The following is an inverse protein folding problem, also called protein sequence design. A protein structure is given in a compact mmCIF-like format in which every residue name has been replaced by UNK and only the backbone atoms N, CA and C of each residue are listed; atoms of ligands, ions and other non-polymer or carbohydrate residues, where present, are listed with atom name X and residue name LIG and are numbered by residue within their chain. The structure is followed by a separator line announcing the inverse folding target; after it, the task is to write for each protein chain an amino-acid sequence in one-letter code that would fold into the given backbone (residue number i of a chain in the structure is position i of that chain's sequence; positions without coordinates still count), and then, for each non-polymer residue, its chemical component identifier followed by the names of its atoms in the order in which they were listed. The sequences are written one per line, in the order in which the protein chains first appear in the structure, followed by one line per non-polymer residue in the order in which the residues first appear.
data_IF_456403277324
#
_entry.id   IF_456403277324
#
_cell.length_a   1.000
_cell.length_b   1.000
_cell.length_c   1.000
_cell.angle_alpha   90.00
_cell.angle_beta   90.00
_cell.angle_gamma   90.00
#
_symmetry.space_group_name_H-M   'P 1'
#
loop_
_entity.id
_entity.type
_entity.pdbx_description
1 polymer ?
#
# COMPACT_ATOMS: atom_id res chain seq x y z
N UNK A 1 13.02 31.56 -19.57
CA UNK A 1 13.07 30.08 -20.52
C UNK A 1 14.28 29.34 -20.03
N UNK A 2 15.09 29.82 -18.77
CA UNK A 2 15.84 28.92 -18.63
C UNK A 2 15.94 29.34 -16.56
N UNK A 3 15.12 29.62 -16.10
CA UNK A 3 15.35 30.15 -14.53
C UNK A 3 14.02 29.59 -14.15
N UNK A 4 14.04 28.08 -14.70
CA UNK A 4 12.81 27.15 -13.91
C UNK A 4 14.12 26.04 -13.41
N UNK A 5 15.26 25.91 -14.22
CA UNK A 5 15.77 24.71 -14.17
C UNK A 5 16.78 25.10 -12.68
N UNK A 6 16.46 25.76 -11.49
CA UNK A 6 17.09 25.66 -11.02
C UNK A 6 16.69 25.70 -9.45
N UNK A 7 15.00 25.42 -9.50
CA UNK A 7 14.34 25.34 -8.00
C UNK A 7 14.21 23.91 -7.69
N UNK A 8 14.28 22.99 -8.70
CA UNK A 8 14.04 21.31 -8.12
C UNK A 8 14.78 20.54 -7.71
N UNK A 9 16.39 20.76 -7.75
CA UNK A 9 17.48 20.00 -6.77
C UNK A 9 17.53 19.98 -5.59
N UNK A 10 16.19 20.35 -4.79
CA UNK A 10 16.47 20.23 -3.28
C UNK A 10 14.97 19.70 -2.85
N UNK A 11 14.07 19.44 -3.64
CA UNK A 11 12.83 18.88 -3.96
C UNK A 11 12.78 17.38 -4.16
N UNK A 12 14.27 16.76 -4.76
CA UNK A 12 14.50 15.87 -5.11
C UNK A 12 14.71 14.48 -4.28
N UNK A 13 14.71 14.66 -2.84
CA UNK A 13 15.36 13.75 -2.19
C UNK A 13 15.27 12.91 -1.12
N UNK A 14 13.58 12.85 -0.95
CA UNK A 14 12.93 12.50 0.19
C UNK A 14 12.18 10.91 0.19
N UNK A 15 11.97 10.19 -0.94
CA UNK A 15 10.52 10.36 -1.63
C UNK A 15 11.03 9.02 -2.48
N UNK A 16 11.80 8.59 -2.32
CA UNK A 16 12.38 6.66 -2.68
C UNK A 16 11.88 6.31 -1.19
N UNK A 17 11.08 6.87 -0.01
CA UNK A 17 10.50 6.40 1.03
C UNK A 17 9.12 5.24 0.67
N UNK A 18 7.98 6.12 0.33
CA UNK A 18 6.81 5.71 0.07
C UNK A 18 6.22 4.58 -0.69
N UNK A 19 7.34 4.63 -1.50
CA UNK A 19 7.49 3.05 -2.61
C UNK A 19 8.16 2.52 -2.49
N UNK A 20 9.72 2.75 -2.13
CA UNK A 20 11.26 2.15 -2.42
C UNK A 20 12.69 2.41 -1.85
N UNK A 21 12.89 2.32 -0.86
CA UNK A 21 13.82 2.64 0.64
C UNK A 21 13.97 4.39 0.79
N UNK A 22 14.11 4.28 2.00
CA UNK A 22 15.28 4.85 2.61
C UNK A 22 16.32 4.04 2.54
N UNK A 23 17.60 4.31 2.23
CA UNK A 23 18.66 3.35 2.92
C UNK A 23 19.74 4.63 3.53
N UNK A 24 20.27 3.74 4.92
CA UNK A 24 21.43 3.44 5.46
C UNK A 24 21.03 3.13 6.60
N UNK A 25 21.26 2.02 6.88
CA UNK A 25 21.84 1.19 7.98
C UNK A 25 21.60 -0.22 7.84
N UNK A 26 22.22 -1.06 8.43
CA UNK A 26 22.14 -2.68 8.28
C UNK A 26 21.19 -2.72 9.27
N UNK A 27 20.23 -4.43 9.19
CA UNK A 27 19.56 -4.80 9.57
C UNK A 27 18.41 -4.83 9.64
N UNK A 28 17.03 -5.55 9.44
CA UNK A 28 17.16 -7.25 9.31
C UNK A 28 16.93 -7.89 8.07
N UNK A 29 17.16 -8.71 7.16
CA UNK A 29 16.48 -9.01 6.19
C UNK A 29 15.78 -10.42 6.73
N UNK A 30 14.24 -10.42 6.11
CA UNK A 30 13.07 -11.47 6.02
C UNK A 30 14.61 -12.76 5.50
N UNK A 31 14.60 -13.29 6.63
CA UNK A 31 16.26 -14.72 6.38
C UNK A 31 14.63 -15.99 5.98
N UNK A 32 15.02 -16.61 5.38
CA UNK A 32 15.07 -17.99 5.05
C UNK A 32 15.81 -18.79 6.37
N UNK A 33 14.47 -18.83 7.20
CA UNK A 33 15.34 -20.00 8.14
C UNK A 33 15.87 -20.88 7.86
N UNK A 34 17.59 -21.12 8.19
CA UNK A 34 18.04 -22.41 7.94
C UNK A 34 18.03 -23.70 8.28
N UNK A 35 16.75 -23.98 9.06
CA UNK A 35 16.33 -25.16 9.59
C UNK A 35 14.68 -25.49 9.14
N UNK A 36 13.93 -24.23 8.72
CA UNK A 36 12.99 -24.89 8.22
C UNK A 36 12.54 -24.34 6.66
N UNK A 37 13.10 -23.47 6.38
CA UNK A 37 13.05 -23.06 4.77
C UNK A 37 11.81 -21.84 4.49
N UNK A 38 11.63 -21.55 6.09
CA UNK A 38 10.65 -20.68 6.03
C UNK A 38 10.73 -18.95 5.47
N UNK A 39 10.31 -18.68 5.16
CA UNK A 39 10.46 -16.99 4.87
C UNK A 39 9.74 -16.02 6.36
N UNK A 40 11.09 -15.66 7.43
CA UNK A 40 10.40 -14.58 8.35
C UNK A 40 10.56 -13.21 7.98
N UNK A 41 9.48 -11.85 8.92
CA UNK A 41 10.26 -11.28 8.79
C UNK A 41 9.95 -10.92 10.74
N UNK A 42 10.96 -9.73 10.75
CA UNK A 42 11.01 -9.63 11.80
C UNK A 42 11.12 -10.75 13.00
N UNK A 43 11.22 -12.31 12.59
CA UNK A 43 11.49 -13.43 13.32
C UNK A 43 9.91 -13.89 13.26
N UNK A 44 8.61 -13.47 12.74
CA UNK A 44 7.52 -13.90 12.58
C UNK A 44 7.73 -14.74 11.15
N UNK A 45 7.26 -16.34 11.48
CA UNK A 45 7.11 -16.61 9.66
C UNK A 45 6.17 -16.41 9.14
N UNK A 46 5.76 -15.82 7.99
CA UNK A 46 5.58 -15.11 7.11
C UNK A 46 4.18 -15.59 6.65
N UNK A 47 3.86 -17.34 7.15
CA UNK A 47 2.53 -17.64 6.82
C UNK A 47 1.50 -17.37 8.24
N UNK A 48 2.38 -17.40 9.54
CA UNK A 48 2.05 -16.86 10.62
C UNK A 48 1.50 -15.59 10.89
N UNK A 49 2.11 -14.64 10.39
CA UNK A 49 1.51 -13.14 10.02
C UNK A 49 0.77 -12.99 9.06
N UNK A 50 0.53 -13.78 7.98
CA UNK A 50 -0.20 -13.62 6.81
C UNK A 50 -1.85 -14.16 7.58
N UNK A 51 -2.02 -15.19 8.03
CA UNK A 51 -3.00 -16.19 9.15
C UNK A 51 -3.34 -15.53 9.94
N UNK A 52 -2.67 -15.02 10.60
CA UNK A 52 -3.60 -13.89 12.23
C UNK A 52 -3.76 -12.16 10.85
N UNK A 53 -3.14 -11.84 10.30
CA UNK A 53 -4.00 -10.76 9.60
C UNK A 53 -5.75 -10.98 9.03
N UNK A 54 -5.60 -12.60 8.40
CA UNK A 54 -6.81 -12.85 7.54
C UNK A 54 -7.70 -12.63 8.82
N UNK A 55 -7.50 -13.34 9.65
CA UNK A 55 -8.17 -13.63 10.91
C UNK A 55 -8.33 -12.16 11.85
N UNK A 56 -7.79 -11.32 11.69
CA UNK A 56 -7.89 -9.97 12.94
C UNK A 56 -8.63 -9.22 11.99
N UNK A 57 -8.41 -8.84 10.80
CA UNK A 57 -9.11 -7.94 9.72
C UNK A 57 -10.69 -8.75 9.56
N UNK A 58 -10.77 -9.82 9.15
CA UNK A 58 -12.36 -10.46 9.23
C UNK A 58 -12.88 -9.89 10.62
N UNK A 59 -12.39 -10.22 12.03
CA UNK A 59 -12.92 -10.10 13.13
C UNK A 59 -13.54 -8.80 13.37
N UNK A 60 -12.36 -7.60 12.71
CA UNK A 60 -12.63 -6.32 12.79
C UNK A 60 -13.17 -5.52 12.18
N UNK A 61 -13.69 -6.17 10.97
CA UNK A 61 -14.43 -5.83 9.48
C UNK A 61 -15.88 -6.25 10.20
N UNK A 62 -16.23 -7.18 10.39
CA UNK A 62 -17.67 -8.04 10.68
C UNK A 62 -18.14 -7.11 12.08
N UNK A 63 -16.97 -6.73 12.72
CA UNK A 63 -17.60 -6.31 14.23
C UNK A 63 -17.76 -4.70 14.23
N UNK A 64 -17.25 -4.07 13.08
CA UNK A 64 -17.99 -2.95 12.60
C UNK A 64 -18.99 -2.71 11.64
N UNK A 65 -19.55 -3.84 10.87
CA UNK A 65 -20.31 -3.94 10.33
C UNK A 65 -21.46 -3.99 10.62
N UNK A 66 -21.40 -4.48 12.16
CA UNK A 66 -22.17 -4.48 12.79
C UNK A 66 -23.04 -3.04 13.51
N UNK A 67 -22.01 -2.26 13.65
CA UNK A 67 -22.43 -0.80 14.27
C UNK A 67 -22.94 0.44 12.99
N UNK A 68 -23.90 1.05 13.33
CA UNK A 68 -24.62 2.10 12.73
C UNK A 68 -23.54 2.44 11.86
N UNK A 69 -23.80 3.01 10.52
CA UNK A 69 -23.27 3.95 9.11
C UNK A 69 -23.30 5.31 10.11
N UNK A 70 -22.37 6.24 9.80
CA UNK A 70 -22.90 7.61 10.13
C UNK A 70 -21.48 8.39 9.74
N UNK A 71 -21.47 9.73 9.28
CA UNK A 71 -20.66 10.18 8.80
C UNK A 71 -19.70 10.20 9.33
N UNK A 72 -18.16 10.66 8.45
CA UNK A 72 -17.00 10.51 9.49
C UNK A 72 -16.48 12.01 9.71
N UNK A 73 -16.39 11.71 11.36
CA UNK A 73 -15.81 13.30 11.77
C UNK A 73 -14.12 13.00 12.12
N UNK A 74 -13.82 14.52 12.20
CA UNK A 74 -12.10 14.60 11.93
C UNK A 74 -11.56 13.90 13.07
N UNK A 75 -12.55 13.32 14.61
CA UNK A 75 -11.70 12.63 15.51
C UNK A 75 -11.53 11.05 15.13
N UNK A 76 -12.07 10.77 14.04
CA UNK A 76 -12.22 9.09 13.82
C UNK A 76 -11.03 8.98 12.98
N UNK A 77 -10.29 10.46 12.47
CA UNK A 77 -8.90 9.58 11.77
C UNK A 77 -7.80 9.29 12.78
N UNK A 78 -8.34 9.88 14.35
CA UNK A 78 -7.27 9.28 15.26
C UNK A 78 -7.72 8.52 15.86
N UNK A 79 -8.60 7.80 15.92
CA UNK A 79 -9.13 6.78 16.42
C UNK A 79 -8.23 5.53 16.16
N UNK A 80 -7.87 4.52 17.26
CA UNK A 80 -6.76 3.50 16.96
C UNK A 80 -7.58 2.35 18.18
N UNK A 81 -8.62 1.57 17.72
CA UNK A 81 -8.79 0.70 18.20
C UNK A 81 -7.59 -0.74 18.41
N UNK A 82 -7.93 -1.73 19.70
CA UNK A 82 -6.94 -2.46 20.04
C UNK A 82 -7.72 -3.48 20.50
N UNK A 83 -7.52 -4.78 19.87
CA UNK A 83 -8.13 -6.22 20.08
C UNK A 83 -7.24 -6.89 20.62
N UNK A 84 -7.27 -7.89 21.56
CA UNK A 84 -6.18 -9.21 21.70
C UNK A 84 -6.74 -10.61 21.29
N UNK A 85 -5.75 -11.26 20.17
CA UNK A 85 -5.90 -12.73 19.88
C UNK A 85 -5.25 -13.67 20.92
N UNK A 86 -5.40 -14.52 21.53
CA UNK A 86 -4.75 -14.85 22.52
C UNK A 86 -5.13 -16.26 21.75
N UNK A 87 -3.95 -16.95 21.65
CA UNK A 87 -4.34 -18.96 20.84
C UNK A 87 -5.38 -19.83 21.32
N UNK A 88 -5.49 -19.44 22.53
CA UNK A 88 -6.53 -20.11 23.56
C UNK A 88 -8.22 -19.72 23.30
N UNK A 89 -7.98 -18.56 22.68
CA UNK A 89 -9.16 -18.04 22.17
C UNK A 89 -9.60 -16.87 23.68
N UNK A 90 -10.82 -16.62 23.79
CA UNK A 90 -11.40 -15.55 24.75
C UNK A 90 -12.95 -15.70 24.17
N UNK A 91 -13.81 -14.58 25.12
CA UNK A 91 -15.27 -14.27 24.95
C UNK A 91 -15.44 -13.24 23.64
N UNK A 92 -14.11 -12.45 23.47
CA UNK A 92 -14.21 -11.78 22.42
C UNK A 92 -14.00 -12.14 20.81
N UNK A 93 -12.98 -12.97 21.08
CA UNK A 93 -12.34 -13.14 19.70
C UNK A 93 -12.06 -14.87 19.86
N UNK A 94 -11.88 -15.91 18.55
CA UNK A 94 -12.36 -17.46 18.26
C UNK A 94 -10.73 -17.56 18.56
N UNK A 95 -10.63 -19.01 19.14
CA UNK A 95 -9.19 -19.88 19.36
C UNK A 95 -8.72 -19.87 18.22
N UNK A 96 -7.12 -20.23 18.22
CA UNK A 96 -6.45 -20.34 16.67
C UNK A 96 -5.05 -20.70 17.23
N UNK A 97 -4.30 -21.17 16.01
CA UNK A 97 -3.24 -21.98 15.60
C UNK A 97 -1.99 -20.78 15.89
N UNK A 98 -2.30 -19.51 15.79
CA UNK A 98 -1.13 -19.03 15.71
C UNK A 98 -0.74 -18.40 17.14
N UNK A 99 0.46 -17.78 17.40
CA UNK A 99 1.06 -17.37 18.96
C UNK A 99 -0.15 -16.27 19.10
N UNK A 100 -0.09 -15.59 20.19
CA UNK A 100 -0.79 -14.68 21.19
C UNK A 100 -0.60 -13.19 20.03
N UNK A 101 -1.59 -12.76 19.66
CA UNK A 101 -1.17 -10.90 19.46
C UNK A 101 -2.19 -10.15 19.84
N UNK A 102 -1.69 -8.58 19.96
CA UNK A 102 -2.54 -8.32 19.77
C UNK A 102 -2.69 -7.05 18.07
N UNK A 103 -3.85 -6.80 17.87
CA UNK A 103 -4.13 -6.08 16.55
C UNK A 103 -4.63 -4.74 17.05
N UNK A 104 -4.40 -3.99 16.33
CA UNK A 104 -4.75 -2.73 15.98
C UNK A 104 -5.46 -1.82 14.99
N UNK A 105 -6.34 -1.58 14.37
CA UNK A 105 -7.54 -1.33 13.62
C UNK A 105 -7.61 0.54 13.70
N UNK A 106 -6.26 0.79 12.80
CA UNK A 106 -6.41 2.75 13.09
C UNK A 106 -7.62 3.48 12.13
N UNK A 107 -8.46 3.94 12.43
CA UNK A 107 -9.54 4.98 11.84
C UNK A 107 -10.39 4.20 11.01
N UNK A 108 -11.06 3.18 12.07
CA UNK A 108 -11.90 2.20 11.54
C UNK A 108 -12.98 2.60 10.81
N UNK A 109 -13.64 3.98 11.21
CA UNK A 109 -14.94 4.36 10.63
C UNK A 109 -14.69 5.16 9.26
N UNK A 110 -13.06 5.62 9.05
CA UNK A 110 -12.81 6.64 8.30
C UNK A 110 -12.40 5.53 6.95
N UNK A 111 -11.48 4.15 7.29
CA UNK A 111 -11.38 3.28 6.27
C UNK A 111 -12.61 2.78 5.64
N UNK A 112 -13.92 2.83 6.98
CA UNK A 112 -15.22 1.69 6.14
C UNK A 112 -15.61 2.82 4.89
N UNK A 113 -15.75 4.42 5.81
CA UNK A 113 -16.25 5.49 4.63
C UNK A 113 -15.37 5.36 3.10
N UNK A 114 -14.41 5.07 3.55
CA UNK A 114 -13.03 4.88 1.98
C UNK A 114 -13.70 3.74 0.87
N UNK A 115 -13.70 2.67 1.53
CA UNK A 115 -14.38 1.48 1.50
C UNK A 115 -15.40 1.60 0.63
N UNK A 116 -16.79 2.23 1.15
CA UNK A 116 -17.88 2.34 0.60
C UNK A 116 -17.89 3.68 -0.63
N UNK A 117 -16.80 4.95 -0.70
CA UNK A 117 -16.54 5.38 -1.54
C UNK A 117 -16.07 4.89 -2.90
N UNK A 118 -14.98 4.11 -2.93
CA UNK A 118 -15.09 3.14 -3.97
C UNK A 118 -15.24 1.59 -4.10
N UNK A 119 -17.13 1.70 -3.97
CA UNK A 119 -17.52 0.58 -4.06
C UNK A 119 -17.19 -0.86 -3.24
N UNK A 120 -16.75 -0.86 -2.04
CA UNK A 120 -16.12 -1.91 -1.82
C UNK A 120 -16.93 -2.76 -0.53
N UNK A 121 -17.89 -3.43 -0.68
CA UNK A 121 -18.37 -3.55 0.52
C UNK A 121 -17.71 -4.75 1.34
N UNK A 122 -18.14 -4.61 2.51
CA UNK A 122 -17.60 -4.95 3.85
C UNK A 122 -17.55 -7.03 3.98
N UNK A 123 -18.91 -7.32 3.06
CA UNK A 123 -18.36 -8.83 2.68
C UNK A 123 -17.30 -9.19 1.58
N UNK A 124 -17.44 -8.62 0.77
CA UNK A 124 -16.65 -8.89 -0.89
C UNK A 124 -15.36 -8.36 0.10
N UNK A 125 -14.96 -7.19 0.94
CA UNK A 125 -13.51 -7.31 1.70
C UNK A 125 -13.00 -8.32 2.38
N UNK A 126 -14.10 -8.98 3.38
CA UNK A 126 -13.35 -10.05 3.95
C UNK A 126 -13.56 -11.10 3.54
N UNK A 127 -14.20 -11.19 2.12
CA UNK A 127 -14.04 -12.75 1.25
C UNK A 127 -12.83 -12.73 0.68
N UNK A 128 -12.46 -11.59 -0.12
CA UNK A 128 -10.85 -11.53 -0.67
C UNK A 128 -9.60 -11.94 0.42
N UNK A 129 -9.77 -11.20 1.47
CA UNK A 129 -8.60 -10.76 2.08
C UNK A 129 -8.50 -12.87 3.15
N UNK A 130 -9.59 -13.22 3.27
CA UNK A 130 -9.41 -14.20 4.39
C UNK A 130 -9.95 -15.22 4.08
N UNK A 131 -11.08 -15.65 2.53
CA UNK A 131 -11.11 -17.14 1.99
C UNK A 131 -10.12 -18.09 2.05
N UNK A 132 -9.16 -17.17 1.12
CA UNK A 132 -7.63 -18.45 0.74
C UNK A 132 -6.46 -17.70 0.90
N UNK A 133 -5.55 -18.80 1.10
CA UNK A 133 -4.19 -17.66 1.71
C UNK A 133 -3.63 -16.86 0.68
N UNK A 134 -3.16 -15.78 1.68
CA UNK A 134 -2.54 -14.28 0.80
C UNK A 134 -0.96 -14.58 -0.17
N UNK A 135 -1.05 -14.45 -1.24
CA UNK A 135 0.44 -14.72 -1.80
C UNK A 135 1.58 -13.63 -1.54
N UNK A 136 2.43 -14.29 -1.14
CA UNK A 136 3.57 -13.57 -1.13
C UNK A 136 4.20 -13.08 -2.16
N UNK A 137 4.34 -11.90 -2.11
CA UNK A 137 5.17 -11.44 -3.48
C UNK A 137 6.79 -11.22 -3.25
N UNK A 138 7.55 -12.08 -3.79
CA UNK A 138 9.02 -12.14 -4.13
C UNK A 138 9.59 -10.88 -4.40
N UNK A 139 9.09 -9.30 -4.25
CA UNK A 139 9.45 -8.16 -5.01
C UNK A 139 10.16 -7.85 -3.66
N UNK A 140 11.54 -7.90 -3.35
CA UNK A 140 11.76 -6.94 -2.31
C UNK A 140 11.97 -5.59 -3.54
N UNK A 141 11.11 -4.70 -3.39
CA UNK A 141 10.96 -3.47 -2.75
C UNK A 141 12.03 -2.91 -2.25
N UNK A 142 13.09 -2.02 -2.42
CA UNK A 142 14.27 -1.80 -2.26
C UNK A 142 13.64 -1.70 -0.42
N UNK A 143 13.14 -1.12 0.11
CA UNK A 143 12.69 -0.69 1.52
C UNK A 143 12.58 -2.57 2.30
N UNK A 144 12.28 -3.51 1.63
CA UNK A 144 12.26 -4.53 2.90
C UNK A 144 11.32 -4.71 3.36
N UNK A 145 10.14 -4.32 2.84
CA UNK A 145 8.85 -4.44 2.98
C UNK A 145 8.19 -5.51 2.44
N UNK A 146 7.77 -6.28 2.96
CA UNK A 146 6.69 -7.56 2.41
C UNK A 146 5.52 -7.26 1.92
N UNK A 147 5.36 -7.83 0.72
CA UNK A 147 3.77 -7.43 0.32
C UNK A 147 3.31 -9.39 -0.12
N UNK A 148 1.74 -9.11 0.33
CA UNK A 148 0.70 -10.20 0.54
C UNK A 148 -0.09 -9.32 -0.76
N UNK A 149 -0.68 -10.46 -1.60
CA UNK A 149 -2.18 -10.22 -2.72
C UNK A 149 -3.17 -11.38 -2.06
N UNK A 150 -3.92 -10.59 -2.43
CA UNK A 150 -5.01 -11.48 -2.05
C UNK A 150 -5.17 -12.56 -3.22
N UNK A 151 -5.81 -13.51 -3.52
CA UNK A 151 -5.95 -14.77 -4.39
C UNK A 151 -6.85 -14.41 -5.41
N UNK A 152 -7.78 -13.49 -5.48
CA UNK A 152 -8.59 -13.16 -6.39
C UNK A 152 -7.58 -11.59 -6.92
N UNK A 153 -6.90 -11.20 -7.13
CA UNK A 153 -6.10 -10.28 -7.62
C UNK A 153 -6.36 -8.30 -7.03
N UNK A 154 -7.31 -8.72 -6.22
CA UNK A 154 -7.97 -7.35 -6.18
C UNK A 154 -6.85 -6.06 -4.85
N UNK A 155 -6.34 -7.00 -3.88
CA UNK A 155 -6.17 -6.23 -2.98
C UNK A 155 -4.55 -6.68 -2.44
N UNK A 156 -3.44 -5.21 -2.19
CA UNK A 156 -2.45 -6.03 -2.10
C UNK A 156 -2.16 -5.28 -0.44
N UNK A 157 -1.50 -5.83 0.50
CA UNK A 157 -1.70 -5.94 1.80
C UNK A 157 0.34 -5.54 1.65
N UNK A 158 0.51 -4.26 2.08
CA UNK A 158 2.20 -4.03 2.01
C UNK A 158 2.28 -3.58 3.32
N UNK A 159 3.48 -4.06 4.21
CA UNK A 159 3.99 -3.66 5.73
C UNK A 159 4.65 -2.29 5.15
N UNK A 160 4.12 -1.87 6.63
CA UNK A 160 5.05 -0.44 6.36
C UNK A 160 5.40 0.11 7.87
N UNK A 161 6.64 0.93 7.70
CA UNK A 161 7.68 1.36 8.55
C UNK A 161 6.37 2.33 9.42
N UNK A 162 6.95 1.89 11.00
CA UNK A 162 6.55 2.93 11.96
C UNK A 162 6.33 4.55 11.27
N UNK A 163 7.19 5.26 10.99
CA UNK A 163 7.14 7.06 10.47
C UNK A 163 5.96 6.69 8.94
N UNK A 164 5.90 5.25 8.66
CA UNK A 164 5.39 5.82 7.33
C UNK A 164 4.11 5.54 7.43
N UNK A 165 3.23 4.48 8.57
CA UNK A 165 1.79 4.44 9.02
C UNK A 165 1.31 5.56 9.91
N UNK A 166 2.27 6.34 10.74
CA UNK A 166 2.03 7.51 11.53
C UNK A 166 1.71 8.36 10.10
N UNK A 167 2.69 8.91 9.63
CA UNK A 167 2.39 9.99 8.48
C UNK A 167 1.02 9.44 7.46
N UNK A 168 1.25 8.45 7.49
CA UNK A 168 -0.32 8.28 6.22
C UNK A 168 -1.63 7.99 7.04
N UNK A 169 -1.73 8.41 8.70
CA UNK A 169 -2.56 8.61 9.66
C UNK A 169 -2.87 10.43 9.84
N UNK A 170 -2.13 10.84 9.38
CA UNK A 170 -1.74 12.50 9.84
C UNK A 170 -2.34 13.05 7.97
N UNK A 171 -2.23 12.54 6.87
CA UNK A 171 -2.49 12.31 5.77
C UNK A 171 -4.24 11.94 5.82
N UNK A 172 -4.80 11.23 6.34
CA UNK A 172 -6.23 10.82 5.93
C UNK A 172 -7.26 12.00 6.30
N UNK A 173 -7.28 13.01 6.81
CA UNK A 173 -8.26 14.22 6.44
C UNK A 173 -7.86 14.82 4.91
N UNK A 174 -6.67 15.09 4.32
CA UNK A 174 -6.84 16.11 3.24
C UNK A 174 -6.72 14.54 2.32
N UNK A 175 -6.79 13.62 2.46
CA UNK A 175 -6.62 12.08 1.63
C UNK A 175 -8.62 12.29 1.23
N UNK A 176 -9.33 12.50 2.55
CA UNK A 176 -10.82 12.43 2.37
C UNK A 176 -11.35 13.54 1.69
N UNK A 177 -10.88 14.86 1.79
CA UNK A 177 -11.13 15.96 1.16
C UNK A 177 -10.83 15.79 -0.42
N UNK A 178 -9.25 15.30 -0.85
CA UNK A 178 -9.50 14.77 -2.39
C UNK A 178 -9.99 13.88 -2.69
N UNK A 179 -10.93 12.86 -2.02
CA UNK A 179 -11.70 11.93 -2.40
C UNK A 179 -12.94 12.36 -3.02
N UNK A 180 -13.74 13.45 -1.83
CA UNK A 180 -14.80 13.74 -2.17
C UNK A 180 -14.59 15.32 -3.49
N UNK A 181 -13.45 15.43 -3.63
CA UNK A 181 -13.74 16.95 -4.01
C UNK A 181 -13.00 16.46 -6.19
N UNK A 182 -12.82 15.29 -6.15
CA UNK A 182 -11.49 14.54 -6.87
C UNK A 182 -11.66 13.17 -7.41
N UNK A 183 -13.03 13.08 -7.80
CA UNK A 183 -13.30 11.22 -7.77
C UNK A 183 -12.35 10.18 -8.51
N UNK A 184 -11.69 10.58 -9.15
CA UNK A 184 -11.12 10.04 -10.88
C UNK A 184 -9.51 9.95 -10.37
N UNK A 185 -9.18 10.25 -8.95
CA UNK A 185 -7.90 10.93 -8.35
C UNK A 185 -7.15 9.10 -8.52
N UNK A 186 -6.10 10.03 -8.91
CA UNK A 186 -4.90 8.46 -9.28
C UNK A 186 -4.06 7.85 -8.07
N UNK A 187 -4.19 8.56 -6.83
CA UNK A 187 -3.60 8.28 -5.66
C UNK A 187 -4.45 7.31 -5.07
N UNK A 188 -3.34 6.08 -4.26
CA UNK A 188 -3.61 5.28 -3.86
C UNK A 188 -4.74 4.88 -3.74
N UNK A 189 -5.69 3.98 -3.24
CA UNK A 189 -6.87 3.83 -2.75
C UNK A 189 -6.47 2.81 -1.28
N UNK A 190 -6.50 3.67 -0.28
CA UNK A 190 -6.30 2.88 0.97
C UNK A 190 -7.26 2.44 1.45
N UNK A 191 -7.72 0.85 1.92
CA UNK A 191 -8.69 0.39 2.76
C UNK A 191 -9.20 -0.01 3.88
N UNK A 192 -7.62 0.07 4.84
CA UNK A 192 -7.10 -0.29 5.90
C UNK A 192 -5.79 0.17 6.09
N UNK A 193 -6.00 0.72 7.35
CA UNK A 193 -4.35 0.49 8.22
C UNK A 193 -4.57 -0.50 9.34
N UNK A 194 -3.62 -1.05 9.66
CA UNK A 194 -3.11 -2.06 10.76
C UNK A 194 -2.23 -2.07 11.42
N UNK A 195 -1.80 -2.65 12.65
CA UNK A 195 -0.74 -3.13 13.15
C UNK A 195 -0.83 -4.62 13.82
N UNK A 196 -0.30 -5.95 13.63
CA UNK A 196 -0.18 -6.72 14.48
C UNK A 196 1.15 -6.84 15.06
N UNK A 197 1.14 -6.66 16.44
CA UNK A 197 2.03 -6.91 17.01
C UNK A 197 1.95 -8.26 18.14
N UNK A 198 3.17 -8.78 18.00
CA UNK A 198 3.68 -10.48 18.61
C UNK A 198 4.92 -10.52 18.92
N UNK A 199 5.19 -11.14 20.01
CA UNK A 199 6.41 -11.52 20.39
C UNK A 199 7.43 -9.97 20.91
N UNK A 200 6.68 -9.27 20.99
CA UNK A 200 7.39 -7.52 20.60
C UNK A 200 7.40 -6.59 20.27
N UNK A 201 6.95 -7.31 19.09
CA UNK A 201 7.57 -6.86 17.54
C UNK A 201 6.32 -6.06 16.88
N UNK A 202 6.11 -5.00 16.33
CA UNK A 202 5.17 -4.13 16.08
C UNK A 202 5.53 -4.18 14.14
N UNK A 203 4.33 -5.31 13.45
CA UNK A 203 4.29 -5.11 12.02
C UNK A 203 3.14 -4.13 11.56
N UNK A 204 3.50 -3.23 11.07
CA UNK A 204 2.06 -2.06 10.23
C UNK A 204 2.12 -2.42 8.58
N UNK A 205 0.55 -2.41 8.67
CA UNK A 205 0.31 -2.72 6.92
C UNK A 205 -0.31 -1.71 6.46
N UNK A 206 -0.34 -1.73 5.47
CA UNK A 206 -1.88 -0.92 4.75
C UNK A 206 -2.02 -2.22 3.80
N UNK A 207 -3.68 -2.09 3.41
CA UNK A 207 -4.46 -2.67 2.65
C UNK A 207 -4.78 -1.65 1.20
N UNK A 208 -4.16 -1.81 0.23
CA UNK A 208 -4.76 -0.98 -1.16
C UNK A 208 -4.76 -1.69 -1.99
N UNK A 209 -5.08 -1.29 -3.17
CA UNK A 209 -5.73 -1.43 -4.35
C UNK A 209 -4.45 -2.15 -5.23
N UNK A 210 -4.60 -3.32 -5.87
CA UNK A 210 -4.04 -3.60 -7.02
C UNK A 210 -4.05 -3.08 -8.16
N UNK A 211 -3.28 -2.26 -8.77
CA UNK A 211 -3.36 -1.64 -9.99
C UNK A 211 -2.75 -2.19 -11.01
N UNK A 212 -2.52 -2.97 -10.71
CA UNK A 212 -2.43 -3.99 -12.50
C UNK A 212 -2.98 -5.64 -12.05
N UNK A 213 -3.86 -6.14 -12.06
CA UNK A 213 -4.71 -7.49 -12.07
C UNK A 213 -4.16 -8.28 -13.39
N UNK A 214 -3.60 -9.45 -12.47
CA UNK A 214 -3.50 -10.60 -13.13
C UNK A 214 -4.23 -10.98 -14.51
N UNK A 215 -5.83 -10.61 -13.86
CA UNK A 215 -6.74 -10.58 -15.49
C UNK A 215 -6.61 -10.56 -16.85
N UNK A 216 -6.06 -9.06 -16.33
CA UNK A 216 -4.72 -8.63 -18.00
C UNK A 216 -3.89 -8.55 -18.16
N UNK A 217 -3.88 -8.96 -19.24
CA UNK A 217 -1.99 -9.18 -19.85
C UNK A 217 -1.66 -7.60 -19.41
N UNK A 218 -0.49 -7.61 -19.09
CA UNK A 218 0.35 -6.09 -19.52
C UNK A 218 1.65 -6.55 -20.35
N UNK A 219 1.18 -5.71 -21.63
CA UNK A 219 2.43 -5.97 -22.36
C UNK A 219 3.37 -5.23 -22.23
N UNK A 220 3.32 -3.94 -21.54
CA UNK A 220 4.60 -3.24 -21.26
C UNK A 220 3.85 -2.69 -19.64
N UNK A 221 5.12 -2.05 -18.85
CA UNK A 221 5.19 -1.44 -17.52
C UNK A 221 5.71 -0.65 -17.46
N UNK A 222 5.57 0.53 -17.00
CA UNK A 222 6.35 1.68 -16.60
C UNK A 222 6.20 1.51 -15.36
N UNK A 223 7.58 2.54 -14.68
CA UNK A 223 7.42 3.18 -13.38
C UNK A 223 7.75 4.38 -13.94
N UNK A 224 7.81 5.50 -13.83
CA UNK A 224 7.80 7.06 -14.29
C UNK A 224 7.50 8.10 -13.15
N UNK A 225 8.78 9.00 -13.21
CA UNK A 225 9.01 10.28 -11.99
C UNK A 225 8.99 11.31 -12.86
N UNK A 226 9.67 11.31 -14.07
CA UNK A 226 9.95 12.57 -14.89
C UNK A 226 11.55 13.09 -14.69
N UNK A 227 12.26 12.11 -14.07
CA UNK A 227 13.42 11.97 -13.89
C UNK A 227 14.71 11.29 -14.52
N UNK A 228 15.90 11.99 -14.75
CA UNK A 228 16.65 10.70 -15.49
C UNK A 228 17.95 10.06 -14.87
N UNK A 229 18.14 10.13 -13.85
CA UNK A 229 19.24 9.78 -13.22
C UNK A 229 18.92 8.61 -12.47
N UNK A 230 19.55 7.57 -12.86
CA UNK A 230 19.11 5.71 -13.07
C UNK A 230 17.94 5.53 -13.03
N UNK A 231 17.30 6.05 -14.15
CA UNK A 231 15.98 6.07 -14.34
C UNK A 231 15.98 5.10 -15.88
N UNK A 232 16.19 4.13 -15.68
CA UNK A 232 16.64 3.12 -17.23
C UNK A 232 16.55 1.33 -16.10
N UNK A 233 15.92 0.64 -17.20
CA UNK A 233 15.91 -0.49 -16.17
C UNK A 233 17.05 -1.77 -15.79
N UNK A 234 17.20 -2.36 -14.85
CA UNK A 234 18.50 -2.94 -14.28
C UNK A 234 18.40 -4.22 -15.48
N UNK A 235 20.05 -4.53 -15.77
CA UNK A 235 19.99 -6.07 -16.56
C UNK A 235 18.94 -7.38 -15.80
N UNK A 236 18.83 -7.52 -14.54
CA UNK A 236 18.39 -7.97 -14.03
C UNK A 236 16.43 -8.09 -14.10
N UNK A 237 16.10 -7.17 -13.98
CA UNK A 237 14.99 -6.50 -14.21
C UNK A 237 14.37 -6.87 -16.00
N UNK A 238 15.04 -6.45 -16.85
CA UNK A 238 14.75 -7.04 -18.31
C UNK A 238 15.14 -8.29 -18.63
N UNK A 239 15.73 -9.33 -17.59
CA UNK A 239 15.65 -10.33 -17.65
C UNK A 239 14.36 -11.12 -17.66
N UNK A 240 13.66 -10.19 -16.70
CA UNK A 240 12.08 -10.79 -16.06
C UNK A 240 10.93 -11.23 -17.36
N UNK A 241 10.50 -12.01 -17.56
CA UNK A 241 9.58 -12.21 -18.46
C UNK A 241 8.16 -11.23 -18.61
N UNK A 242 8.02 -10.23 -17.22
CA UNK A 242 7.53 -8.88 -17.52
C UNK A 242 8.27 -7.80 -17.11
N UNK A 243 8.86 -7.02 -17.69
CA UNK A 243 10.06 -6.37 -16.93
C UNK A 243 9.42 -4.96 -16.37
N UNK A 244 9.67 -4.11 -15.53
CA UNK A 244 9.12 -2.87 -15.15
C UNK A 244 10.30 -1.72 -15.81
N UNK A 245 9.99 -1.44 -17.05
CA UNK A 245 10.76 -0.09 -17.67
C UNK A 245 11.07 1.20 -16.78
N UNK A 246 11.20 2.48 -17.10
CA UNK A 246 11.63 3.59 -16.57
C UNK A 246 11.99 4.24 -17.23
N UNK A 247 12.30 5.72 -16.83
CA UNK A 247 11.90 7.08 -17.73
C UNK A 247 12.66 7.01 -19.07
N UNK A 248 13.99 6.75 -19.20
CA UNK A 248 14.69 6.35 -19.56
C UNK A 248 14.45 5.15 -21.14
N UNK A 249 14.22 4.01 -20.60
CA UNK A 249 13.53 2.60 -21.76
C UNK A 249 11.82 3.39 -22.21
N UNK A 250 10.89 4.44 -21.21
CA UNK A 250 10.10 4.69 -22.18
C UNK A 250 10.62 5.86 -23.71
N UNK A 251 11.29 6.72 -23.29
CA UNK A 251 12.07 7.43 -24.21
C UNK A 251 12.80 6.74 -25.32
N UNK A 252 13.13 5.66 -25.47
CA UNK A 252 13.93 4.60 -26.02
C UNK A 252 13.19 3.64 -26.68
N UNK A 253 11.98 3.28 -26.46
CA UNK A 253 11.18 2.56 -26.77
C UNK A 253 9.76 3.30 -27.60
N UNK A 254 9.39 4.34 -26.99
CA UNK A 254 8.00 4.91 -27.37
C UNK A 254 8.21 6.31 -27.71
N UNK A 255 9.31 7.11 -28.46
CA UNK A 255 10.10 8.52 -29.17
C UNK A 255 8.63 9.16 -29.00
N UNK A 256 7.81 8.95 -29.93
CA UNK A 256 6.64 9.82 -29.93
C UNK A 256 5.28 10.42 -28.91
N UNK A 257 6.18 9.17 -27.61
CA UNK A 257 4.79 8.90 -26.50
C UNK A 257 3.64 8.04 -26.83
N UNK A 258 2.71 8.20 -25.76
CA UNK A 258 1.63 7.87 -25.76
C UNK A 258 0.29 8.41 -26.46
N UNK A 259 -0.40 8.22 -27.41
CA UNK A 259 -1.33 8.89 -28.29
C UNK A 259 -2.57 8.73 -27.25
N UNK A 260 -3.07 9.49 -26.55
CA UNK A 260 -4.91 9.95 -26.25
C UNK A 260 -6.03 10.44 -26.93
N UNK A 261 -6.97 9.54 -26.80
CA UNK A 261 -7.84 10.90 -27.33
C UNK A 261 -8.26 12.28 -26.89
N UNK A 262 -8.16 12.95 -27.19
CA UNK A 262 -8.35 14.77 -26.79
C UNK A 262 -8.63 14.46 -24.92
N UNK A 263 -10.33 13.99 -25.13
CA UNK A 263 -11.03 14.14 -23.56
C UNK A 263 -9.97 13.39 -22.65
N UNK A 264 -10.14 12.45 -22.99
CA UNK A 264 -9.07 11.10 -21.97
C UNK A 264 -7.85 12.46 -21.70
N UNK A 265 -7.16 12.52 -22.40
CA UNK A 265 -5.81 13.35 -22.28
C UNK A 265 -6.26 14.11 -21.41
N UNK A 266 -7.30 15.31 -21.61
CA UNK A 266 -7.39 16.54 -20.49
C UNK A 266 -8.21 15.97 -19.55
N UNK A 267 -9.04 14.84 -19.71
CA UNK A 267 -9.05 14.49 -17.89
C UNK A 267 -7.83 13.73 -17.26
N UNK A 268 -7.04 13.15 -17.58
CA UNK A 268 -6.34 12.67 -17.51
C UNK A 268 -5.07 13.69 -16.63
N UNK A 269 -4.93 14.65 -17.16
CA UNK A 269 -3.83 16.12 -17.10
C UNK A 269 -4.61 16.91 -16.10
N UNK A 270 -6.10 17.13 -16.11
CA UNK A 270 -6.29 17.63 -15.07
C UNK A 270 -6.18 17.09 -13.42
N UNK A 271 -6.69 15.43 -14.00
CA UNK A 271 -6.66 14.78 -12.55
C UNK A 271 -4.84 14.71 -12.23
N UNK A 272 -4.35 14.67 -12.41
CA UNK A 272 -2.64 14.22 -12.46
C UNK A 272 -2.29 15.98 -11.86
N UNK A 273 -2.70 16.92 -12.02
CA UNK A 273 -2.49 18.44 -12.02
C UNK A 273 -3.06 17.94 -10.24
N UNK A 274 -4.32 17.78 -9.98
CA UNK A 274 -4.87 18.09 -8.62
C UNK A 274 -4.27 16.87 -7.60
N UNK A 275 -4.15 16.31 -7.98
CA UNK A 275 -3.29 14.68 -7.29
C UNK A 275 -1.84 15.45 -6.65
N UNK A 276 -0.96 15.96 -8.37
CA UNK A 276 0.23 16.93 -8.02
C UNK A 276 0.14 17.66 -6.70
N UNK A 277 -0.73 18.64 -6.69
CA UNK A 277 -0.86 19.99 -5.70
C UNK A 277 -1.32 19.17 -4.51
N UNK A 278 -2.12 18.23 -4.55
CA UNK A 278 -2.34 17.16 -2.82
C UNK A 278 -0.94 16.81 -2.73
N UNK A 279 -0.18 16.16 -3.16
CA UNK A 279 1.33 15.27 -2.68
C UNK A 279 2.04 16.70 -2.48
N UNK A 280 2.18 17.43 -3.25
CA UNK A 280 3.01 19.01 -2.74
C UNK A 280 2.81 19.39 -1.38
N UNK A 281 1.62 19.60 -1.20
CA UNK A 281 0.77 20.18 0.14
C UNK A 281 1.14 19.27 0.97
N UNK A 282 1.32 18.02 1.30
CA UNK A 282 1.51 17.07 2.19
C UNK A 282 3.07 16.76 2.17
N UNK A 283 4.15 17.69 1.33
CA UNK A 283 5.51 17.35 0.94
C UNK A 283 6.27 16.28 0.66
N UNK A 284 5.16 15.62 0.04
CA UNK A 284 5.28 14.35 -0.50
C UNK A 284 5.87 14.57 -1.93
N UNK A 285 6.52 13.68 -2.18
CA UNK A 285 7.28 14.02 -3.86
C UNK A 285 7.98 12.03 -4.24
N UNK A 286 8.84 12.21 -5.03
CA UNK A 286 9.64 10.50 -5.75
C UNK A 286 8.54 9.62 -5.84
N UNK A 287 7.05 10.13 -6.03
CA UNK A 287 6.21 8.98 -6.24
C UNK A 287 6.47 8.92 -7.84
N UNK A 288 6.07 7.63 -7.98
CA UNK A 288 5.89 7.37 -9.75
C UNK A 288 4.55 6.65 -9.90
N UNK A 289 4.45 7.59 -11.18
CA UNK A 289 2.63 7.07 -11.88
C UNK A 289 3.28 5.80 -13.06
#
# INVERSE_FOLDING_TARGET
MLLQKISYKKILYRILLFLQRLHRRRLVTGGLDASTGMTTYKKTPSSALSGSIQLAISHTVAGLSSKPERDVLMQDFQVVETILFPSEGSNLTPAHHYGDFTFRTYAPTAFRYFRDLFGIRPDDYMLSISRLPLRELSNPGASGSLFFLTHDDEFIIKTVQHKEAEFLQKLLPGYYMNLVQNPRTLLPKFYGLYNVQSGGKNIRMVVMNNLLPSVIKMHKKFDLKGSTYKRKASKQENEKKNPTYKDLDLLAQLPDGLTLEPDIHVALMKTMQRDCLVLQSFKIMDYSL
#
